data_IF_756135448098
#
_entry.id   IF_756135448098
#
_cell.length_a   1.000
_cell.length_b   1.000
_cell.length_c   1.000
_cell.angle_alpha   90.00
_cell.angle_beta   90.00
_cell.angle_gamma   90.00
#
_symmetry.space_group_name_H-M   'P 1'
#
loop_
_entity.id
_entity.type
_entity.pdbx_description
1 polymer ?
#
# COMPACT_ATOMS: atom_id res chain seq x y z
N UNK A 1 -12.34 7.73 10.69
CA UNK A 1 -12.58 9.26 9.58
C UNK A 1 -11.95 7.99 8.50
N UNK A 2 -12.55 7.08 8.04
CA UNK A 2 -12.57 5.89 7.06
C UNK A 2 -12.08 6.93 5.66
N UNK A 3 -12.23 8.44 5.99
CA UNK A 3 -12.74 9.14 4.51
C UNK A 3 -12.14 9.29 3.04
N UNK A 4 -10.72 9.79 4.06
CA UNK A 4 -9.58 10.82 2.56
C UNK A 4 -8.98 9.71 1.83
N UNK A 5 -8.48 8.49 1.68
CA UNK A 5 -7.44 7.79 0.45
C UNK A 5 -8.48 7.45 -0.39
N UNK A 6 -9.71 7.14 -0.86
CA UNK A 6 -10.34 6.52 -1.59
C UNK A 6 -11.20 8.22 -2.38
N UNK A 7 -11.53 9.39 -1.31
CA UNK A 7 -12.22 10.64 -1.54
C UNK A 7 -11.39 11.15 -2.70
N UNK A 8 -9.80 11.54 -2.03
CA UNK A 8 -8.59 12.14 -2.87
C UNK A 8 -8.49 11.22 -4.21
N UNK A 9 -8.38 10.17 -4.20
CA UNK A 9 -8.57 9.16 -5.14
C UNK A 9 -8.86 9.65 -6.42
N UNK A 10 -10.51 10.03 -6.30
CA UNK A 10 -11.76 9.95 -7.18
C UNK A 10 -11.91 11.14 -7.18
N UNK A 11 -11.65 12.14 -6.28
CA UNK A 11 -11.61 13.50 -6.71
C UNK A 11 -10.12 14.78 -7.37
N UNK A 12 -9.45 13.42 -7.90
CA UNK A 12 -8.45 13.79 -8.99
C UNK A 12 -8.86 13.10 -10.12
N UNK A 13 -9.38 11.81 -10.00
CA UNK A 13 -10.22 11.23 -10.94
C UNK A 13 -10.96 12.48 -12.01
N UNK A 14 -11.72 13.17 -11.25
CA UNK A 14 -13.14 13.70 -11.66
C UNK A 14 -12.16 15.21 -11.57
N UNK A 15 -11.60 15.95 -11.08
CA UNK A 15 -10.72 16.48 -11.85
C UNK A 15 -10.01 16.34 -13.02
N UNK A 16 -9.93 15.44 -13.84
CA UNK A 16 -9.60 15.02 -14.82
C UNK A 16 -10.04 14.08 -15.89
N UNK A 17 -11.69 14.32 -15.67
CA UNK A 17 -12.38 13.66 -16.12
C UNK A 17 -12.30 12.24 -16.52
N UNK A 18 -11.71 11.64 -15.65
CA UNK A 18 -11.61 9.82 -15.72
C UNK A 18 -12.45 9.10 -14.78
N UNK A 19 -12.58 7.80 -15.14
CA UNK A 19 -13.37 7.42 -14.34
C UNK A 19 -13.20 6.42 -12.95
N UNK A 20 -13.67 7.21 -12.10
CA UNK A 20 -13.49 6.56 -10.54
C UNK A 20 -12.84 5.02 -10.60
N UNK A 21 -12.23 4.90 -9.98
CA UNK A 21 -11.52 3.54 -9.59
C UNK A 21 -12.44 2.93 -8.42
N UNK A 22 -12.96 4.13 -7.26
CA UNK A 22 -13.62 3.35 -5.97
C UNK A 22 -15.36 4.11 -6.39
N UNK A 23 -16.00 3.01 -5.52
CA UNK A 23 -17.30 3.32 -5.46
C UNK A 23 -17.34 2.61 -4.24
N UNK A 24 -18.56 3.46 -3.39
CA UNK A 24 -18.57 3.45 -1.91
C UNK A 24 -19.98 2.90 -1.54
N UNK A 25 -19.54 2.05 -1.06
CA UNK A 25 -21.18 1.03 -0.22
C UNK A 25 -21.99 1.84 0.59
N UNK A 26 -23.46 1.50 0.52
CA UNK A 26 -24.28 2.54 1.35
C UNK A 26 -24.19 2.51 2.68
N UNK A 27 -23.17 1.36 3.46
CA UNK A 27 -22.63 1.21 4.84
C UNK A 27 -21.64 2.70 5.18
N UNK A 28 -21.48 3.16 3.99
CA UNK A 28 -19.99 3.86 4.33
C UNK A 28 -18.85 3.12 4.59
N UNK A 29 -18.54 2.05 4.55
CA UNK A 29 -17.43 1.37 4.97
C UNK A 29 -17.18 0.30 3.63
N UNK A 30 -18.08 0.02 3.42
CA UNK A 30 -17.13 -1.00 2.24
C UNK A 30 -16.88 0.07 1.14
N UNK A 31 -15.77 -0.38 0.36
CA UNK A 31 -15.05 0.52 -0.38
C UNK A 31 -14.76 -0.82 -1.62
N UNK A 32 -15.86 -0.66 -2.69
CA UNK A 32 -15.21 -1.59 -4.16
C UNK A 32 -14.55 -1.12 -4.98
N UNK A 33 -13.49 -1.66 -5.38
CA UNK A 33 -12.60 -1.09 -6.93
C UNK A 33 -12.54 -1.81 -8.20
N UNK A 34 -13.05 -1.08 -9.11
CA UNK A 34 -13.04 -1.24 -10.47
C UNK A 34 -11.34 -1.20 -11.18
N UNK A 35 -10.93 -2.45 -11.07
CA UNK A 35 -9.38 -2.90 -12.03
C UNK A 35 -9.66 -2.29 -13.37
N UNK A 36 -10.81 -2.07 -14.29
CA UNK A 36 -10.84 -1.25 -15.12
C UNK A 36 -10.80 -0.37 -15.67
N UNK A 37 -11.19 0.87 -14.33
CA UNK A 37 -11.39 2.28 -14.91
C UNK A 37 -10.15 3.07 -14.76
N UNK A 38 -9.79 3.91 -15.20
CA UNK A 38 -9.07 4.37 -16.31
C UNK A 38 -8.46 5.50 -15.38
N UNK A 39 -8.87 5.99 -13.74
CA UNK A 39 -8.46 7.03 -12.71
C UNK A 39 -7.77 6.66 -11.99
N UNK A 40 -7.44 7.03 -10.94
CA UNK A 40 -6.73 7.36 -10.03
C UNK A 40 -6.96 6.22 -8.49
N UNK A 41 -5.73 5.70 -7.93
CA UNK A 41 -6.14 5.04 -7.22
C UNK A 41 -5.05 4.51 -6.47
N UNK A 42 -5.55 4.09 -5.34
CA UNK A 42 -4.10 3.63 -4.47
C UNK A 42 -3.17 2.27 -5.32
N UNK A 43 -1.58 2.10 -5.31
CA UNK A 43 -1.23 0.73 -6.03
C UNK A 43 -1.23 -0.47 -5.21
N UNK A 44 -1.57 -1.15 -5.95
CA UNK A 44 -1.39 -2.45 -5.39
C UNK A 44 -0.29 -2.97 -4.80
N UNK A 45 0.04 -3.40 -3.57
CA UNK A 45 1.40 -3.62 -3.02
C UNK A 45 2.33 -4.64 -4.21
N UNK A 46 2.42 -5.21 -4.97
CA UNK A 46 2.98 -5.43 -6.49
C UNK A 46 3.36 -4.55 -7.18
N UNK A 47 2.61 -3.45 -7.93
CA UNK A 47 2.82 -2.51 -7.90
C UNK A 47 4.13 -1.81 -7.71
N UNK A 48 3.32 -1.21 -5.95
CA UNK A 48 4.08 -0.37 -4.94
C UNK A 48 5.71 -0.85 -5.11
N UNK A 49 5.73 -1.99 -5.35
CA UNK A 49 7.73 -2.66 -5.28
C UNK A 49 8.46 -2.73 -5.99
N UNK A 50 7.60 -2.91 -7.19
CA UNK A 50 7.82 -2.78 -8.82
C UNK A 50 8.14 -1.70 -8.99
N UNK A 51 7.88 -0.54 -8.59
CA UNK A 51 7.93 0.70 -9.22
C UNK A 51 9.00 1.18 -7.96
N UNK A 52 9.04 1.05 -6.58
CA UNK A 52 10.19 0.77 -5.70
C UNK A 52 11.77 0.53 -6.10
N UNK A 53 11.21 -0.93 -6.56
CA UNK A 53 13.01 -1.40 -7.40
C UNK A 53 13.26 -1.16 -8.44
N UNK A 54 12.30 -0.44 -9.19
CA UNK A 54 12.64 -0.13 -10.32
C UNK A 54 13.97 -0.53 -11.06
N UNK A 55 13.73 -1.90 -11.36
CA UNK A 55 14.29 -2.41 -12.12
C UNK A 55 15.99 -3.62 -10.88
N UNK A 56 15.90 -3.07 -10.18
CA UNK A 56 17.19 -3.67 -8.50
C UNK A 56 16.55 -4.47 -8.22
N UNK A 57 17.28 -5.42 -7.79
CA UNK A 57 16.72 -6.68 -6.91
C UNK A 57 17.45 -6.76 -5.58
N UNK A 58 18.35 -5.80 -5.36
CA UNK A 58 18.73 -5.62 -3.87
C UNK A 58 17.39 -5.03 -2.87
N UNK A 59 17.32 -5.30 -0.81
CA UNK A 59 16.22 -4.81 -0.64
C UNK A 59 16.30 -2.87 -0.72
N UNK A 60 17.33 -2.69 -1.27
CA UNK A 60 17.36 -1.18 -0.98
C UNK A 60 17.71 -0.59 -3.13
N UNK A 61 17.29 0.20 -3.52
CA UNK A 61 17.89 1.25 -4.56
C UNK A 61 19.40 1.29 -4.84
N UNK A 62 19.79 1.61 -3.52
CA UNK A 62 20.75 2.23 -2.97
C UNK A 62 21.07 2.49 -1.69
N UNK A 63 21.97 3.26 -1.29
CA UNK A 63 22.68 3.12 0.15
C UNK A 63 21.46 4.37 0.84
N UNK A 64 21.25 3.92 1.69
CA UNK A 64 19.86 4.56 2.24
C UNK A 64 20.25 6.05 2.65
N UNK A 65 21.01 6.25 3.28
CA UNK A 65 21.85 8.05 3.54
C UNK A 65 21.01 8.78 2.15
N UNK A 66 21.52 8.05 1.05
CA UNK A 66 21.47 8.80 0.04
C UNK A 66 19.91 8.81 -0.46
N UNK A 67 19.29 8.21 -0.20
CA UNK A 67 18.01 7.87 -0.60
C UNK A 67 16.65 8.17 0.22
N UNK A 68 16.37 7.86 1.24
CA UNK A 68 15.80 7.80 2.30
C UNK A 68 16.22 8.73 3.33
N UNK A 69 14.57 9.37 3.41
CA UNK A 69 14.69 9.45 5.26
C UNK A 69 14.40 8.52 6.11
N UNK A 70 15.23 8.36 7.27
CA UNK A 70 15.22 7.26 8.56
C UNK A 70 15.38 7.68 9.83
N UNK A 71 15.24 6.52 10.51
CA UNK A 71 15.84 7.24 12.51
C UNK A 71 16.75 7.66 12.78
N UNK A 72 17.84 8.09 12.00
CA UNK A 72 19.34 8.08 11.72
C UNK A 72 19.29 9.53 11.37
N UNK A 73 17.99 9.84 10.67
CA UNK A 73 18.00 11.63 10.19
C UNK A 73 17.69 12.24 11.73
N UNK A 74 17.49 11.82 12.41
CA UNK A 74 16.96 12.54 13.92
C UNK A 74 16.04 13.53 13.59
N UNK A 75 14.32 13.12 13.02
CA UNK A 75 14.34 14.00 12.42
C UNK A 75 12.86 13.95 13.11
N UNK A 76 11.96 14.90 13.60
CA UNK A 76 10.93 15.13 14.61
C UNK A 76 9.48 15.27 13.23
N UNK A 77 9.64 14.52 11.82
CA UNK A 77 8.53 14.68 11.04
C UNK A 77 9.20 14.15 9.52
N UNK A 78 8.22 13.74 8.87
CA UNK A 78 8.02 13.89 7.35
C UNK A 78 8.71 15.16 6.55
N UNK A 79 9.93 15.00 6.08
CA UNK A 79 10.51 15.92 5.00
C UNK A 79 9.64 16.33 3.65
N UNK A 80 9.92 17.00 3.46
CA UNK A 80 9.84 17.81 1.72
C UNK A 80 9.91 16.85 0.55
N UNK A 81 9.35 16.69 -0.44
CA UNK A 81 9.44 15.39 -0.96
C UNK A 81 10.47 15.48 -1.60
N UNK A 82 11.11 14.85 -2.75
CA UNK A 82 12.29 15.16 -3.48
C UNK A 82 13.30 15.31 -2.83
N UNK A 83 13.64 15.40 -1.51
CA UNK A 83 15.05 16.14 -1.43
C UNK A 83 16.35 14.91 -1.18
N UNK A 84 16.20 13.69 -1.03
CA UNK A 84 16.73 12.29 -1.24
C UNK A 84 16.30 12.28 -2.85
N UNK A 85 18.01 11.11 -3.15
CA UNK A 85 18.11 10.56 -4.57
C UNK A 85 16.64 10.13 -5.21
N UNK A 86 16.48 9.79 -6.31
CA UNK A 86 15.52 9.08 -6.68
C UNK A 86 15.51 7.91 -7.03
N UNK A 87 15.23 6.73 -7.42
CA UNK A 87 14.84 5.40 -7.69
C UNK A 87 15.44 5.63 -9.33
N UNK A 88 16.00 4.30 -10.20
CA UNK A 88 16.35 4.61 -11.67
C UNK A 88 14.93 4.57 -12.61
N UNK A 89 14.17 4.99 -11.95
CA UNK A 89 12.44 5.17 -12.84
C UNK A 89 12.24 6.73 -12.46
N UNK A 90 13.18 7.98 -11.41
CA UNK A 90 12.92 8.94 -10.93
C UNK A 90 12.02 8.89 -9.95
N UNK A 91 11.52 8.14 -9.80
CA UNK A 91 10.88 7.88 -8.03
C UNK A 91 11.51 8.29 -6.78
N UNK A 92 10.99 9.18 -6.15
CA UNK A 92 11.51 9.60 -5.16
C UNK A 92 10.71 9.18 -3.81
N UNK A 93 11.09 9.32 -2.53
CA UNK A 93 10.77 8.77 -1.32
C UNK A 93 9.70 7.84 -1.00
N UNK A 94 10.24 6.38 -2.14
CA UNK A 94 9.59 5.14 -1.85
C UNK A 94 10.20 4.52 -1.04
N UNK A 95 11.48 4.50 -0.58
CA UNK A 95 11.69 4.02 0.87
C UNK A 95 12.18 5.35 1.84
N UNK A 96 11.62 5.38 3.23
CA UNK A 96 11.72 6.53 4.02
C UNK A 96 10.45 7.50 4.29
N UNK A 97 10.65 8.11 4.54
CA UNK A 97 9.79 9.62 5.11
C UNK A 97 8.77 9.53 5.42
N UNK A 98 7.63 8.46 4.57
CA UNK A 98 6.03 8.31 5.15
C UNK A 98 6.18 6.73 4.61
N UNK A 99 5.46 6.15 5.56
CA UNK A 99 5.15 4.75 4.93
C UNK A 99 3.44 5.07 4.14
N UNK A 100 3.45 4.77 2.60
CA UNK A 100 2.35 4.60 2.06
C UNK A 100 1.90 3.28 2.20
N UNK A 101 0.00 3.71 2.04
CA UNK A 101 -0.76 2.65 1.57
C UNK A 101 -0.79 2.10 0.27
N UNK A 102 -0.95 0.74 0.55
CA UNK A 102 -1.53 0.37 -0.53
C UNK A 102 -3.24 -0.52 -0.76
N UNK A 103 -3.35 -1.02 -1.63
CA UNK A 103 -4.88 -1.54 -1.72
C UNK A 103 -4.82 -2.67 -1.40
N UNK A 104 -3.95 -3.48 -0.95
CA UNK A 104 -3.88 -4.72 -0.53
C UNK A 104 -3.97 -5.50 0.75
N UNK A 105 -4.73 -6.06 1.70
CA UNK A 105 -5.38 -6.70 2.50
C UNK A 105 -3.74 -6.61 3.06
N UNK A 106 -3.54 -6.48 3.97
CA UNK A 106 -2.06 -7.16 4.82
C UNK A 106 -1.86 -8.58 5.48
N UNK A 107 -2.90 -9.04 5.67
CA UNK A 107 -3.15 -10.43 6.44
C UNK A 107 -4.36 -10.44 6.85
N UNK A 108 -5.83 -11.30 6.24
CA UNK A 108 -6.69 -11.31 6.19
C UNK A 108 -7.27 -11.76 7.34
N UNK A 109 -6.58 -12.96 7.65
CA UNK A 109 -6.97 -13.76 8.64
C UNK A 109 -6.45 -13.46 9.85
N UNK A 110 -5.52 -12.57 10.05
CA UNK A 110 -5.12 -12.35 11.98
C UNK A 110 -5.77 -10.93 11.64
N UNK A 111 -5.74 -9.88 10.75
CA UNK A 111 -6.12 -8.57 11.14
C UNK A 111 -7.55 -8.02 10.17
N UNK A 112 -8.24 -8.67 9.49
CA UNK A 112 -9.17 -8.79 8.96
C UNK A 112 -9.28 -7.54 7.95
N UNK A 113 -9.67 -6.43 7.99
CA UNK A 113 -9.60 -5.63 6.78
C UNK A 113 -8.29 -4.68 6.86
N UNK A 114 -7.57 -4.99 7.10
CA UNK A 114 -6.12 -4.10 7.63
C UNK A 114 -5.36 -4.02 6.28
N UNK A 115 -4.98 -2.75 5.61
CA UNK A 115 -4.19 -2.56 4.74
C UNK A 115 -3.01 -2.46 4.58
N UNK A 116 -2.05 -2.68 3.58
CA UNK A 116 -0.81 -3.05 3.88
C UNK A 116 0.02 -1.64 3.70
N UNK A 117 0.81 -0.84 4.12
CA UNK A 117 1.73 -0.17 4.37
C UNK A 117 3.32 -0.77 3.67
N UNK A 118 3.88 0.26 2.69
CA UNK A 118 5.27 0.16 2.12
C UNK A 118 6.05 0.81 2.93
N UNK A 119 7.73 0.63 2.42
CA UNK A 119 8.14 1.93 2.53
C UNK A 119 9.25 1.94 3.37
N UNK A 120 8.47 2.33 4.87
CA UNK A 120 8.95 2.45 5.64
C UNK A 120 9.49 4.39 6.30
N UNK A 121 9.48 4.78 7.44
CA UNK A 121 9.15 6.39 7.59
C UNK A 121 10.43 6.67 8.00
N UNK A 122 10.28 8.03 8.27
CA UNK A 122 11.62 9.03 8.71
C UNK A 122 11.40 8.42 10.21
N UNK A 123 11.08 7.84 11.22
CA UNK A 123 11.35 7.39 12.27
C UNK A 123 11.19 5.95 12.51
N UNK A 124 11.80 5.57 11.60
CA UNK A 124 11.64 3.73 11.45
C UNK A 124 13.32 3.41 11.03
N UNK A 125 13.74 2.49 11.87
CA UNK A 125 15.19 2.32 11.59
C UNK A 125 15.66 1.31 9.91
N UNK A 126 16.83 1.46 10.10
CA UNK A 126 17.54 1.59 9.06
C UNK A 126 17.06 -0.25 8.06
N UNK A 127 17.46 -0.60 8.88
CA UNK A 127 16.59 -2.16 8.82
C UNK A 127 15.58 -2.11 8.89
N UNK A 128 14.46 -1.85 8.68
CA UNK A 128 13.25 -1.85 8.26
C UNK A 128 12.60 -0.74 6.97
N UNK A 129 13.63 -0.12 6.64
CA UNK A 129 13.43 1.00 5.36
C UNK A 129 14.12 -0.01 4.22
N UNK A 130 12.70 -1.12 3.64
CA UNK A 130 13.52 -1.46 2.60
C UNK A 130 12.23 -2.08 1.51
N UNK A 131 12.20 -2.13 0.06
CA UNK A 131 12.04 -2.71 -1.13
C UNK A 131 10.60 -3.34 -0.38
N UNK A 132 10.80 -4.76 0.08
CA UNK A 132 9.67 -5.71 0.46
C UNK A 132 9.25 -5.53 1.90
N UNK A 133 9.15 -4.51 2.40
CA UNK A 133 8.75 -4.67 4.04
C UNK A 133 7.62 -4.13 3.95
N UNK A 134 6.61 -5.13 4.59
CA UNK A 134 5.17 -4.97 5.02
C UNK A 134 4.51 -4.49 6.51
N UNK A 135 3.90 -3.52 6.72
CA UNK A 135 3.43 -3.22 8.21
C UNK A 135 1.74 -3.10 7.37
N UNK A 136 1.06 -3.70 8.16
CA UNK A 136 -0.65 -3.75 8.14
C UNK A 136 -0.84 -2.34 9.24
N UNK A 137 -1.91 -1.71 8.72
CA UNK A 137 -2.81 -1.18 9.54
C UNK A 137 -4.54 -0.61 9.34
N UNK A 138 -5.25 -0.56 10.63
CA UNK A 138 -6.65 -0.35 10.01
C UNK A 138 -6.82 0.48 9.13
N UNK A 139 -8.17 0.58 8.17
CA UNK A 139 -8.19 1.39 6.99
C UNK A 139 -8.79 3.35 7.31
N UNK A 140 -8.76 2.89 8.85
CA UNK A 140 -9.84 4.12 9.33
C UNK A 140 -8.90 4.99 10.37
N UNK A 141 -7.57 4.07 10.45
CA UNK A 141 -5.89 4.87 11.20
C UNK A 141 -5.53 6.08 10.77
N UNK A 142 -5.14 6.73 11.69
CA UNK A 142 -4.62 8.51 11.15
C UNK A 142 -3.24 8.00 12.25
N UNK A 143 -2.40 7.78 10.82
CA UNK A 143 -0.95 7.97 11.63
C UNK A 143 0.03 9.36 11.06
N UNK A 144 0.79 9.95 12.08
CA UNK A 144 1.92 11.05 11.25
C UNK A 144 2.74 10.50 10.59
N UNK A 145 2.70 9.40 10.35
CA UNK A 145 4.45 8.74 9.34
C UNK A 145 3.56 7.74 8.40
N UNK A 146 2.05 8.03 7.71
CA UNK A 146 1.59 7.35 6.50
C UNK A 146 0.86 8.56 5.69
N UNK A 147 1.69 8.36 4.61
CA UNK A 147 1.03 9.22 3.23
C UNK A 147 0.57 8.27 2.65
N UNK A 148 0.61 8.09 1.03
CA UNK A 148 -0.09 7.83 -0.03
C UNK A 148 1.01 8.12 -0.93
N UNK A 149 0.99 7.23 -1.94
CA UNK A 149 1.19 7.47 -3.74
C UNK A 149 0.48 7.02 -4.42
N UNK A 150 0.05 7.49 -5.45
CA UNK A 150 -1.54 7.81 -6.21
C UNK A 150 -0.64 7.06 -7.33
N UNK A 151 -1.50 5.72 -8.25
CA UNK A 151 -1.23 5.25 -9.37
C UNK A 151 -2.43 5.29 -10.25
N UNK A 152 -2.23 5.32 -11.83
CA UNK A 152 -3.33 5.41 -12.09
C UNK A 152 -3.90 4.29 -13.67
N UNK A 153 -4.56 3.83 -13.57
CA UNK A 153 -4.97 3.33 -15.12
C UNK A 153 -5.40 2.21 -14.61
N UNK A 154 -6.05 1.10 -15.49
CA UNK A 154 -6.42 -0.45 -15.40
C UNK A 154 -5.32 -1.29 -14.93
N UNK A 155 -5.55 -2.47 -14.38
CA UNK A 155 -4.85 -3.36 -13.63
C UNK A 155 -5.62 -4.78 -14.28
N UNK A 156 -6.38 -4.89 -14.23
CA UNK A 156 -7.43 -5.71 -14.67
C UNK A 156 -7.93 -5.90 -15.54
N UNK A 157 -8.79 -6.80 -16.56
CA UNK A 157 -9.42 -7.07 -17.27
C UNK A 157 -10.91 -7.20 -17.29
N UNK A 158 -11.69 -7.74 -15.91
CA UNK A 158 -12.77 -7.52 -15.58
C UNK A 158 -13.14 -7.65 -14.18
N UNK A 159 -14.62 -6.58 -13.63
CA UNK A 159 -15.12 -7.18 -12.52
C UNK A 159 -14.30 -6.57 -11.39
N UNK A 160 -14.25 -6.75 -9.94
CA UNK A 160 -14.00 -5.78 -8.84
C UNK A 160 -12.77 -6.55 -8.07
N UNK A 161 -11.77 -6.09 -7.47
CA UNK A 161 -10.20 -6.39 -7.23
C UNK A 161 -10.24 -6.22 -5.79
N UNK A 162 -9.22 -6.87 -5.46
CA UNK A 162 -8.70 -6.22 -3.84
C UNK A 162 -6.83 -6.56 -4.17
N UNK A 163 -6.71 -6.14 -4.88
CA UNK A 163 -5.00 -6.26 -5.37
C UNK A 163 -4.09 -7.62 -5.73
N UNK A 164 -4.37 -8.28 -4.99
CA UNK A 164 -3.99 -9.89 -5.53
C UNK A 164 -5.51 -10.57 -5.62
N UNK A 165 -5.67 -11.71 -6.06
CA UNK A 165 -6.68 -12.64 -6.51
C UNK A 165 -7.53 -13.22 -5.44
N UNK A 166 -8.33 -12.38 -4.93
CA UNK A 166 -9.21 -12.26 -3.47
C UNK A 166 -9.62 -14.27 -3.73
N UNK A 167 -10.19 -14.71 -4.65
CA UNK A 167 -9.55 -15.97 -4.98
C UNK A 167 -8.44 -16.83 -4.33
N UNK A 168 -7.50 -16.90 -4.84
CA UNK A 168 -6.03 -16.87 -4.21
C UNK A 168 -6.26 -16.62 -2.65
N UNK A 169 -6.49 -15.91 -2.30
CA UNK A 169 -6.69 -15.65 -0.34
C UNK A 169 -7.81 -16.10 0.04
N UNK A 170 -8.72 -16.61 -0.69
CA UNK A 170 -9.84 -17.41 0.02
C UNK A 170 -9.70 -19.38 -0.14
N UNK A 171 -8.82 -19.38 -1.32
CA UNK A 171 -8.41 -21.00 -1.55
C UNK A 171 -7.39 -21.28 -0.45
N UNK A 172 -6.14 -19.88 0.12
CA UNK A 172 -5.34 -19.94 0.75
C UNK A 172 -5.84 -20.02 2.65
N UNK A 173 -6.84 -19.23 2.73
CA UNK A 173 -8.03 -19.32 3.89
C UNK A 173 -8.64 -21.11 3.63
N UNK A 174 -9.30 -21.37 2.94
CA UNK A 174 -9.78 -22.72 3.03
C UNK A 174 -8.93 -24.10 3.19
N UNK A 175 -7.25 -23.36 3.58
CA UNK A 175 -6.95 -24.72 4.10
C UNK A 175 -7.19 -25.47 4.99
N UNK A 176 -7.51 -26.02 5.17
CA UNK A 176 -7.70 -27.39 6.22
C UNK A 176 -6.55 -28.48 6.77
N UNK A 177 -6.57 -28.31 8.05
CA UNK A 177 -4.82 -29.11 8.47
C UNK A 177 -3.47 -28.10 9.30
N UNK A 178 -2.48 -29.42 9.74
CA UNK A 178 -1.66 -28.55 10.58
C UNK A 178 -0.82 -27.50 9.50
N UNK A 179 -1.02 -26.20 9.81
CA UNK A 179 -0.43 -25.45 9.11
C UNK A 179 1.36 -25.34 9.04
N UNK A 180 1.90 -24.85 8.41
CA UNK A 180 3.24 -24.89 8.58
C UNK A 180 3.52 -24.02 9.71
N UNK A 181 4.81 -23.91 10.29
CA UNK A 181 5.72 -23.24 11.51
C UNK A 181 5.47 -21.91 11.00
N UNK A 182 4.37 -20.92 11.68
CA UNK A 182 4.14 -19.46 11.01
C UNK A 182 3.10 -18.65 10.63
N UNK A 183 2.35 -19.68 10.15
CA UNK A 183 0.72 -19.57 9.66
C UNK A 183 -0.43 -19.02 10.67
N UNK A 184 -0.83 -17.95 10.08
CA UNK A 184 -2.05 -17.76 11.19
C UNK A 184 -3.11 -18.25 10.36
N UNK A 185 -4.49 -18.91 11.04
CA UNK A 185 -5.34 -19.76 10.84
C UNK A 185 -6.82 -18.51 10.68
N UNK A 186 -7.02 -18.34 9.40
CA UNK A 186 -8.43 -17.41 9.21
C UNK A 186 -9.41 -17.69 10.43
N UNK A 187 -9.02 -16.91 11.49
CA UNK A 187 -10.85 -16.57 12.28
C UNK A 187 -11.77 -16.04 11.65
N UNK A 188 -13.15 -16.34 11.46
CA UNK A 188 -13.90 -15.70 10.72
C UNK A 188 -14.05 -14.16 10.50
N UNK A 189 -14.15 -13.27 9.36
CA UNK A 189 -14.01 -12.21 9.34
C UNK A 189 -14.93 -11.71 9.52
N UNK A 190 -15.83 -11.16 11.06
CA UNK A 190 -17.13 -10.43 11.28
C UNK A 190 -17.86 -10.06 10.43
N UNK A 191 -18.74 -10.09 9.22
CA UNK A 191 -19.60 -9.84 8.55
C UNK A 191 -19.70 -7.79 8.90
#
# INVERSE_FOLDING_TARGET
MQSYLHLDSNALSAAESLRPAYTRGADGRTVTWDPTADGYRLPTEAEWEYACRAGTTSPTYGPLEDIAWTSLDHLAGPQPVGQKKANPWGLHDTLGNVWEWCWDYADPARYGDYRTLRGGGWADEPWSVRASVRRGSAPDAVLEDVGLRMARGPVGTDGEAQGWSHEADRERAGLRGPLPVGWTPLREIAR
#
